data_IF_480258793998
#
_entry.id   IF_480258793998
#
_cell.length_a   1.000
_cell.length_b   1.000
_cell.length_c   1.000
_cell.angle_alpha   90.00
_cell.angle_beta   90.00
_cell.angle_gamma   90.00
#
_symmetry.space_group_name_H-M   'P 1'
#
loop_
_entity.id
_entity.type
_entity.pdbx_description
1 polymer ?
#
# COMPACT_ATOMS: atom_id res chain seq x y z
N UNK A 1 19.77 13.12 5.88
CA UNK A 1 18.47 12.10 5.07
C UNK A 1 18.32 11.21 4.13
N UNK A 2 17.24 10.31 4.64
CA UNK A 2 17.25 9.41 4.06
C UNK A 2 17.23 9.26 2.40
N UNK A 3 17.56 8.31 1.62
CA UNK A 3 17.58 8.36 0.61
C UNK A 3 16.72 7.56 -0.04
N UNK A 4 16.14 7.46 -0.92
CA UNK A 4 15.29 6.34 -1.13
C UNK A 4 15.01 6.64 -3.05
N UNK A 5 14.88 5.23 -3.50
CA UNK A 5 14.66 5.05 -4.96
C UNK A 5 14.44 6.04 -6.18
N UNK A 6 13.54 6.86 -5.47
CA UNK A 6 12.87 7.76 -6.04
C UNK A 6 13.55 9.13 -6.31
N UNK A 7 14.55 9.26 -5.09
CA UNK A 7 15.48 10.37 -5.39
C UNK A 7 16.79 9.85 -6.40
N UNK A 8 16.92 9.21 -6.60
CA UNK A 8 17.79 8.27 -7.50
C UNK A 8 18.00 8.42 -8.59
N UNK A 9 16.27 8.16 -8.99
CA UNK A 9 15.83 7.71 -10.04
C UNK A 9 15.64 9.21 -10.86
N UNK A 10 14.97 10.80 -9.89
CA UNK A 10 15.23 11.86 -10.08
C UNK A 10 16.33 12.50 -10.46
N UNK A 11 17.43 12.02 -9.98
CA UNK A 11 19.02 12.34 -10.28
C UNK A 11 19.58 11.92 -11.50
N UNK A 12 18.87 11.08 -11.70
CA UNK A 12 19.60 10.02 -13.43
C UNK A 12 18.62 11.06 -14.78
N UNK A 13 17.04 11.04 -14.42
CA UNK A 13 16.68 11.62 -15.30
C UNK A 13 16.98 12.98 -15.85
N UNK A 14 17.58 13.82 -14.44
CA UNK A 14 18.11 15.40 -14.62
C UNK A 14 19.23 15.57 -15.06
N UNK A 15 20.23 14.27 -14.82
CA UNK A 15 21.37 13.81 -15.80
C UNK A 15 21.45 13.70 -17.00
N UNK A 16 20.48 13.22 -17.81
CA UNK A 16 20.08 12.54 -18.66
C UNK A 16 20.65 11.41 -19.30
N UNK A 17 20.76 10.67 -17.86
CA UNK A 17 21.04 8.84 -17.72
C UNK A 17 20.01 8.07 -17.56
N UNK A 18 19.37 8.74 -17.65
CA UNK A 18 17.22 7.76 -18.07
C UNK A 18 16.32 8.83 -18.55
N UNK A 19 16.06 8.96 -19.17
CA UNK A 19 14.72 9.11 -19.99
C UNK A 19 13.31 9.41 -18.93
N UNK A 20 13.49 8.43 -18.64
CA UNK A 20 12.22 8.40 -17.60
C UNK A 20 12.26 7.54 -16.23
N UNK A 21 11.71 8.08 -14.91
CA UNK A 21 12.16 7.69 -13.61
C UNK A 21 11.99 5.94 -13.51
N UNK A 22 10.29 5.66 -14.43
CA UNK A 22 10.54 4.22 -14.27
C UNK A 22 9.87 3.56 -15.50
N UNK A 23 11.78 4.07 -15.96
CA UNK A 23 11.75 3.20 -17.39
C UNK A 23 12.96 1.86 -17.10
N UNK A 24 13.86 1.37 -18.58
CA UNK A 24 15.00 0.90 -18.04
C UNK A 24 15.83 0.46 -17.33
N UNK A 25 15.95 1.83 -16.76
CA UNK A 25 16.69 1.83 -15.33
C UNK A 25 16.61 1.64 -14.30
N UNK A 26 15.28 1.65 -13.91
CA UNK A 26 14.26 1.12 -12.62
C UNK A 26 14.10 -0.42 -12.92
N UNK A 27 13.90 -0.73 -14.26
CA UNK A 27 13.36 -2.14 -14.61
C UNK A 27 14.37 -3.07 -14.32
N UNK A 28 15.77 -2.85 -14.82
CA UNK A 28 16.70 -3.68 -15.37
C UNK A 28 17.72 -3.71 -14.01
N UNK A 29 17.79 -2.57 -13.18
CA UNK A 29 18.83 -2.28 -12.46
C UNK A 29 18.00 -2.51 -10.94
N UNK A 30 17.53 -1.38 -10.83
CA UNK A 30 16.47 -1.15 -9.42
C UNK A 30 15.18 -2.51 -9.06
N UNK A 31 15.10 -3.09 -9.95
CA UNK A 31 13.51 -3.93 -9.50
C UNK A 31 14.44 -5.21 -10.48
N UNK A 32 13.60 -6.43 -10.40
CA UNK A 32 13.35 -7.91 -10.94
C UNK A 32 15.06 -8.03 -11.11
N UNK A 33 15.42 -8.46 -10.15
CA UNK A 33 16.70 -9.29 -9.69
C UNK A 33 17.73 -8.43 -10.30
N UNK A 34 17.61 -7.17 -10.64
CA UNK A 34 18.72 -6.40 -11.25
C UNK A 34 19.61 -6.13 -9.99
N UNK A 35 21.17 -5.37 -10.80
CA UNK A 35 22.22 -5.80 -9.65
C UNK A 35 21.83 -4.68 -8.67
N UNK A 36 20.77 -3.84 -8.35
CA UNK A 36 20.97 -2.98 -7.26
C UNK A 36 19.16 -2.83 -6.51
N UNK A 37 18.33 -4.35 -7.24
CA UNK A 37 17.14 -4.36 -6.19
C UNK A 37 17.60 -5.50 -5.28
N UNK A 38 18.06 -4.21 -3.78
CA UNK A 38 17.86 -5.27 -2.63
C UNK A 38 16.68 -4.68 -1.75
N UNK A 39 16.21 -5.65 -0.98
CA UNK A 39 15.20 -5.45 -0.16
C UNK A 39 15.77 -5.74 0.86
N UNK A 40 15.03 -5.22 2.31
CA UNK A 40 15.10 -5.47 3.29
C UNK A 40 14.02 -6.63 3.99
N UNK A 41 14.90 -7.21 5.05
CA UNK A 41 13.82 -7.97 5.75
C UNK A 41 12.84 -7.63 6.32
N UNK A 42 11.60 -7.95 6.06
CA UNK A 42 10.57 -7.62 6.58
C UNK A 42 10.15 -7.97 7.83
N UNK A 43 9.28 -7.43 9.05
CA UNK A 43 8.96 -8.73 10.13
C UNK A 43 7.80 -8.70 9.50
N UNK A 44 7.29 -10.05 9.88
CA UNK A 44 6.85 -11.04 10.17
C UNK A 44 4.97 -9.86 10.52
N UNK A 45 3.76 -10.04 9.25
CA UNK A 45 3.12 -9.52 9.48
C UNK A 45 2.04 -9.64 10.88
N UNK A 46 2.28 -10.93 10.86
CA UNK A 46 0.77 -11.44 12.53
C UNK A 46 1.98 -10.94 13.27
N UNK A 47 3.37 -10.82 13.80
CA UNK A 47 3.82 -10.09 14.76
C UNK A 47 3.85 -8.26 14.70
N UNK A 48 3.61 -8.03 13.38
CA UNK A 48 3.71 -6.41 13.32
C UNK A 48 2.02 -5.87 13.56
N UNK A 49 0.56 -6.79 13.14
CA UNK A 49 -0.73 -6.75 13.38
C UNK A 49 -0.60 -6.73 15.60
N UNK A 50 -0.01 -7.66 16.15
CA UNK A 50 0.11 -7.92 17.37
C UNK A 50 0.97 -7.00 18.03
N UNK A 51 1.76 -6.47 17.42
CA UNK A 51 2.57 -4.94 18.14
C UNK A 51 1.82 -3.76 17.83
N UNK A 52 1.07 -3.73 16.73
CA UNK A 52 -0.22 -2.10 16.98
C UNK A 52 -0.91 -2.24 17.55
N UNK A 53 -1.62 -3.94 18.01
CA UNK A 53 -2.91 -3.90 19.30
C UNK A 53 -1.87 -3.52 20.21
N UNK A 54 -0.81 -4.18 20.29
CA UNK A 54 -0.30 -4.03 22.17
C UNK A 54 -0.15 -2.24 22.26
N UNK A 55 0.03 -1.68 21.36
CA UNK A 55 -0.10 -0.46 21.46
C UNK A 55 -1.38 0.53 21.67
N UNK A 56 -2.17 -0.31 21.65
CA UNK A 56 -4.06 0.54 21.40
C UNK A 56 -3.87 1.00 19.97
N UNK A 57 -3.53 0.51 18.98
CA UNK A 57 -3.10 1.45 17.84
C UNK A 57 -4.64 0.36 16.79
N UNK A 58 -5.10 0.79 15.70
CA UNK A 58 -5.81 0.25 14.90
C UNK A 58 -4.81 -0.64 13.54
N UNK A 59 -5.19 -1.67 13.47
CA UNK A 59 -4.57 -2.44 12.15
C UNK A 59 -4.84 -2.57 11.02
N UNK A 60 -4.84 -2.02 9.61
CA UNK A 60 -5.40 -1.69 8.21
C UNK A 60 -4.75 -2.66 7.43
N UNK A 61 -5.38 -3.40 6.93
CA UNK A 61 -4.57 -4.24 5.57
C UNK A 61 -4.37 -3.20 4.46
N UNK A 62 -3.45 -2.05 3.93
CA UNK A 62 -3.28 -1.32 2.57
C UNK A 62 -3.49 -2.16 1.37
N UNK A 63 -3.82 -1.88 0.14
CA UNK A 63 -4.02 -1.88 -1.18
C UNK A 63 -3.90 -3.46 -1.11
N UNK A 64 -4.62 -4.55 -0.64
CA UNK A 64 -4.30 -5.79 -0.69
C UNK A 64 -4.65 -6.30 -1.90
N UNK A 65 -5.49 -5.58 -3.11
CA UNK A 65 -5.80 -5.61 -4.69
C UNK A 65 -4.46 -5.78 -5.50
N UNK A 66 -3.33 -5.18 -4.55
CA UNK A 66 -1.71 -4.37 -5.23
C UNK A 66 -1.28 -5.54 -5.28
N UNK A 67 -1.27 -6.35 -3.78
CA UNK A 67 -0.21 -7.07 -3.00
C UNK A 67 -1.29 -8.83 -3.42
N UNK A 68 -2.26 -8.76 -4.03
CA UNK A 68 -2.99 -10.23 -4.00
C UNK A 68 -3.02 -10.82 -3.04
N UNK A 69 -2.84 -10.23 -1.53
CA UNK A 69 -2.89 -10.74 -0.33
C UNK A 69 -4.18 -10.93 0.70
N UNK A 70 -5.32 -10.83 -0.11
CA UNK A 70 -6.34 -10.81 0.46
C UNK A 70 -6.94 -12.13 1.63
N UNK A 71 -5.64 -13.36 1.22
CA UNK A 71 -5.78 -14.33 1.67
C UNK A 71 -5.06 -14.46 3.27
N UNK A 72 -5.16 -13.19 4.11
CA UNK A 72 -4.00 -12.94 4.97
C UNK A 72 -5.35 -12.59 6.15
N UNK A 73 -6.61 -11.77 5.31
CA UNK A 73 -7.36 -11.27 5.83
C UNK A 73 -8.38 -12.37 7.10
N UNK A 74 -8.42 -13.32 6.46
CA UNK A 74 -8.82 -15.02 7.48
C UNK A 74 -8.20 -14.84 8.99
N UNK A 75 -6.74 -14.85 8.73
CA UNK A 75 -5.82 -15.02 9.81
C UNK A 75 -5.77 -13.99 10.79
N UNK A 76 -5.61 -12.93 10.08
CA UNK A 76 -5.31 -11.64 10.56
C UNK A 76 -6.63 -10.74 11.41
N UNK A 77 -7.81 -11.47 11.02
CA UNK A 77 -9.03 -10.79 11.95
C UNK A 77 -8.75 -11.59 13.05
N UNK A 78 -8.49 -13.01 13.46
CA UNK A 78 -7.60 -13.68 14.52
C UNK A 78 -7.40 -13.07 15.40
N UNK A 79 -6.34 -12.59 15.10
CA UNK A 79 -5.47 -11.40 16.07
C UNK A 79 -5.28 -10.01 16.30
N UNK A 80 -6.80 -9.67 15.48
CA UNK A 80 -6.65 -7.75 15.79
C UNK A 80 -6.86 -6.94 14.45
N UNK A 81 -6.87 -7.40 13.39
CA UNK A 81 -7.20 -6.82 12.05
C UNK A 81 -8.53 -5.86 12.17
N UNK A 82 -8.21 -4.46 12.56
CA UNK A 82 -9.60 -3.57 12.53
C UNK A 82 -10.26 -3.17 11.12
N UNK A 83 -9.08 -3.30 9.99
CA UNK A 83 -9.78 -2.41 8.76
C UNK A 83 -9.42 -2.45 7.67
N UNK A 84 -9.47 -2.81 5.97
CA UNK A 84 -9.05 -2.92 4.68
C UNK A 84 -9.35 -1.53 3.81
N UNK A 85 -7.89 -1.38 3.32
CA UNK A 85 -8.17 -0.43 2.38
C UNK A 85 -8.72 -0.45 1.37
N UNK A 86 -9.76 -0.34 0.64
CA UNK A 86 -11.15 -0.41 -0.02
C UNK A 86 -10.79 0.54 -1.52
N UNK A 87 -10.45 1.68 -1.37
CA UNK A 87 -10.80 2.21 -2.28
C UNK A 87 -9.05 2.96 -2.44
N UNK A 88 -8.23 2.76 -3.63
CA UNK A 88 -7.03 2.70 -4.00
C UNK A 88 -6.92 2.36 -5.60
N UNK A 89 -5.93 3.57 -6.54
CA UNK A 89 -5.72 4.26 -7.73
C UNK A 89 -5.66 2.57 -8.35
N UNK A 90 -4.85 1.77 -7.63
CA UNK A 90 -4.79 -0.09 -8.33
C UNK A 90 -5.81 -0.84 -8.20
N UNK A 91 -6.88 -0.89 -7.36
CA UNK A 91 -8.00 -1.30 -7.27
C UNK A 91 -8.87 -1.17 -8.30
N UNK A 92 -9.70 -2.29 -8.74
CA UNK A 92 -10.25 -2.50 -9.62
C UNK A 92 -11.83 -2.71 -9.09
N UNK A 93 -12.88 -2.65 -9.33
CA UNK A 93 -14.04 -3.36 -9.11
C UNK A 93 -14.45 -5.02 -8.13
N UNK A 94 -14.00 -5.31 -8.71
CA UNK A 94 -13.42 -6.93 -7.95
C UNK A 94 -12.87 -6.91 -6.48
N UNK A 95 -11.88 -5.99 -6.69
CA UNK A 95 -10.99 -5.61 -5.47
C UNK A 95 -12.07 -4.92 -4.47
N UNK A 96 -12.21 -4.23 -5.28
CA UNK A 96 -13.54 -3.42 -4.42
C UNK A 96 -14.43 -4.35 -3.51
N UNK A 97 -14.86 -5.02 -4.63
CA UNK A 97 -16.28 -6.06 -4.03
C UNK A 97 -15.40 -7.03 -2.94
N UNK A 98 -14.45 -7.34 -3.07
CA UNK A 98 -14.00 -8.39 -2.39
C UNK A 98 -13.62 -7.59 -0.89
N UNK A 99 -13.31 -6.22 -0.95
CA UNK A 99 -12.92 -5.68 0.39
C UNK A 99 -14.26 -5.48 0.99
N UNK A 100 -15.27 -4.89 0.03
CA UNK A 100 -16.90 -5.10 1.11
C UNK A 100 -17.33 -6.28 1.60
N UNK A 101 -16.70 -7.52 0.70
CA UNK A 101 -17.20 -8.57 1.76
C UNK A 101 -16.83 -8.89 2.38
N UNK A 102 -15.54 -8.77 2.57
CA UNK A 102 -15.00 -8.66 3.77
C UNK A 102 -14.83 -8.20 5.22
N UNK A 103 -15.14 -6.52 4.72
CA UNK A 103 -15.60 -5.67 5.88
C UNK A 103 -16.77 -6.23 6.54
N UNK A 104 -17.83 -6.96 5.55
CA UNK A 104 -19.21 -7.29 6.06
C UNK A 104 -19.05 -8.08 6.36
N UNK A 105 -18.56 -9.13 6.31
CA UNK A 105 -18.25 -10.51 7.06
C UNK A 105 -17.68 -10.39 8.37
N UNK A 106 -16.41 -9.74 8.54
CA UNK A 106 -16.01 -9.30 9.85
C UNK A 106 -15.91 -7.70 10.69
N UNK A 107 -16.82 -7.58 10.10
CA UNK A 107 -17.01 -6.10 10.65
C UNK A 107 -15.90 -4.95 10.98
N UNK A 108 -15.21 -5.04 9.96
CA UNK A 108 -13.78 -3.88 9.44
C UNK A 108 -14.26 -2.66 9.15
N UNK A 109 -13.30 -1.96 9.44
CA UNK A 109 -13.81 -0.69 8.92
C UNK A 109 -12.82 -0.39 7.26
N UNK A 110 -13.36 0.42 6.70
CA UNK A 110 -12.77 0.34 5.46
C UNK A 110 -12.20 2.07 5.35
N UNK A 111 -11.02 1.74 4.26
CA UNK A 111 -10.45 2.97 4.67
C UNK A 111 -10.10 3.38 2.80
N UNK A 112 -9.95 4.61 2.38
CA UNK A 112 -9.30 4.61 1.08
C UNK A 112 -7.71 5.44 1.29
N UNK A 113 -7.11 5.56 0.04
CA UNK A 113 -6.04 5.98 -0.59
C UNK A 113 -5.83 6.70 -1.44
N UNK A 114 -5.04 7.85 -1.93
CA UNK A 114 -4.73 7.94 -3.36
C UNK A 114 -3.35 7.51 -3.58
N UNK A 115 -2.39 6.72 -2.87
CA UNK A 115 -1.26 6.46 -3.13
C UNK A 115 -0.09 8.01 -3.44
N UNK A 116 -0.40 9.31 -3.16
CA UNK A 116 -0.05 10.19 -3.50
C UNK A 116 1.52 10.34 -3.25
N UNK A 117 2.31 10.06 -4.42
CA UNK A 117 3.50 10.43 -3.99
C UNK A 117 4.24 11.60 -5.01
N UNK A 118 3.35 12.85 -5.06
CA UNK A 118 4.23 14.25 -5.35
C UNK A 118 4.71 13.78 -7.01
N UNK A 119 5.40 14.57 -7.12
CA UNK A 119 6.30 14.25 -8.62
C UNK A 119 6.78 13.26 -8.93
N UNK A 120 6.97 12.35 -8.04
CA UNK A 120 7.59 10.81 -7.77
C UNK A 120 6.55 9.81 -7.68
N UNK A 121 5.50 10.04 -8.15
CA UNK A 121 4.71 9.03 -8.63
C UNK A 121 4.55 8.38 -9.72
N UNK A 122 4.05 7.22 -9.70
CA UNK A 122 4.40 6.43 -11.06
C UNK A 122 2.76 5.98 -11.72
N UNK A 123 1.63 6.64 -10.92
CA UNK A 123 0.41 6.77 -11.32
C UNK A 123 0.08 8.49 -10.58
N UNK A 124 -0.99 8.69 -11.50
CA UNK A 124 -0.93 10.02 -11.57
C UNK A 124 -2.25 10.61 -10.84
N UNK A 125 -2.07 9.82 -9.53
CA UNK A 125 -3.33 10.42 -8.80
C UNK A 125 -3.28 11.61 -7.53
N UNK A 126 -4.42 12.02 -7.72
CA UNK A 126 -4.50 13.39 -7.10
C UNK A 126 -4.87 13.02 -5.26
N UNK A 127 -4.86 13.87 -4.66
CA UNK A 127 -4.85 14.20 -2.97
C UNK A 127 -6.16 14.25 -3.22
N UNK A 128 -6.99 13.47 -2.09
CA UNK A 128 -8.74 13.24 -2.34
C UNK A 128 -9.33 12.44 -2.91
N UNK A 129 -8.76 11.86 -4.05
CA UNK A 129 -9.16 11.24 -5.17
C UNK A 129 -9.72 9.89 -4.86
N UNK A 130 -9.41 9.01 -3.54
CA UNK A 130 -9.87 7.92 -3.27
C UNK A 130 -10.19 8.27 -1.58
N UNK A 131 -11.22 8.73 -1.11
CA UNK A 131 -11.53 9.10 -0.27
C UNK A 131 -12.20 7.54 0.66
N UNK A 132 -11.89 7.46 1.43
CA UNK A 132 -12.44 6.61 2.38
C UNK A 132 -13.97 6.26 2.38
N UNK A 133 -14.70 5.04 2.58
CA UNK A 133 -16.07 4.63 2.29
C UNK A 133 -16.64 5.68 3.47
N UNK A 134 -17.83 6.06 3.41
CA UNK A 134 -19.02 6.78 4.80
C UNK A 134 -18.55 5.62 5.78
N UNK A 135 -18.64 4.17 5.78
CA UNK A 135 -18.74 3.25 6.36
C UNK A 135 -17.56 2.95 7.75
N UNK A 136 -16.49 4.43 7.09
CA UNK A 136 -15.45 4.08 7.85
C UNK A 136 -15.42 5.30 9.43
N UNK A 137 -16.44 5.33 9.65
CA UNK A 137 -16.46 6.57 11.03
C UNK A 137 -16.17 5.84 12.09
N UNK A 138 -16.45 4.49 11.98
CA UNK A 138 -15.78 3.39 13.01
C UNK A 138 -14.53 3.73 13.39
N UNK A 139 -13.87 4.09 12.42
CA UNK A 139 -12.07 4.69 13.30
C UNK A 139 -12.02 5.97 14.12
N UNK A 140 -13.13 6.49 14.39
CA UNK A 140 -12.30 7.61 15.48
C UNK A 140 -13.12 7.73 16.84
N UNK A 141 -13.53 6.38 17.06
CA UNK A 141 -14.61 6.11 18.22
C UNK A 141 -14.06 4.47 19.09
#
# INVERSE_FOLDING_TARGET
>A
GTIYKQHILDYLCKTGQSIQMFGSVYHEILKNGGPADFDITYPDVFEVVKAIKKDGGKAVLAHPGQQNNYYLIDPLVGIGLDGIECLHPVHKDLHVKQALSYAQRYDLFLTGGSDYHGRYAQTQSRLLQYPAPLSSEKIFY
#
